data_IF_621308677743
#
_entry.id   IF_621308677743
#
_cell.length_a   1.000
_cell.length_b   1.000
_cell.length_c   1.000
_cell.angle_alpha   90.00
_cell.angle_beta   90.00
_cell.angle_gamma   90.00
#
_symmetry.space_group_name_H-M   'P 1'
#
loop_
_entity.id
_entity.type
_entity.pdbx_description
1 polymer ?
#
# COMPACT_ATOMS: atom_id res chain seq x y z
N UNK A 1 8.56 -29.55 -3.27
CA UNK A 1 7.75 -27.87 -2.81
C UNK A 1 6.69 -27.57 -3.82
N UNK A 2 5.48 -27.49 -3.59
CA UNK A 2 4.82 -26.85 -4.84
C UNK A 2 4.16 -24.78 -4.67
N UNK A 3 4.59 -25.04 -3.66
CA UNK A 3 4.37 -23.45 -3.73
C UNK A 3 5.32 -22.65 -2.53
N UNK A 4 5.64 -21.07 -3.49
CA UNK A 4 6.89 -20.32 -2.83
C UNK A 4 6.30 -19.17 -2.03
N UNK A 5 5.96 -18.93 -1.05
CA UNK A 5 5.42 -17.09 -0.67
C UNK A 5 6.80 -17.00 -0.02
N UNK A 6 6.64 -15.42 -0.10
CA UNK A 6 7.84 -14.00 -0.92
C UNK A 6 7.19 -13.09 -0.10
N UNK A 7 8.16 -12.56 0.98
CA UNK A 7 7.53 -11.00 1.61
C UNK A 7 8.11 -10.17 0.68
N UNK A 8 7.65 -8.73 0.79
CA UNK A 8 8.45 -7.82 0.07
C UNK A 8 9.43 -7.16 0.32
N UNK A 9 9.23 -6.73 1.74
CA UNK A 9 10.21 -5.39 2.02
C UNK A 9 11.22 -6.25 2.60
N UNK A 10 12.77 -5.74 1.86
CA UNK A 10 13.91 -6.63 2.24
C UNK A 10 13.94 -7.88 1.73
N UNK A 11 13.07 -8.62 0.84
CA UNK A 11 13.23 -10.04 0.10
C UNK A 11 13.07 -9.75 -1.31
N UNK A 12 12.22 -9.04 -1.87
CA UNK A 12 11.74 -9.03 -3.24
C UNK A 12 11.83 -7.09 -4.10
N UNK A 13 12.11 -6.47 -2.89
CA UNK A 13 12.16 -4.92 -2.70
C UNK A 13 12.69 -4.39 -1.70
N UNK A 14 13.85 -3.56 -2.08
CA UNK A 14 14.34 -2.45 -1.15
C UNK A 14 13.48 -2.00 0.20
N UNK A 15 13.85 -2.27 1.34
CA UNK A 15 12.97 -1.75 2.55
C UNK A 15 13.03 -0.13 2.40
N UNK A 16 14.15 0.06 1.57
CA UNK A 16 14.69 1.80 1.81
C UNK A 16 13.08 2.47 0.47
N UNK A 17 12.29 1.41 -0.01
CA UNK A 17 11.87 2.12 -1.16
C UNK A 17 10.58 2.74 -0.65
N UNK A 18 9.86 2.06 0.11
CA UNK A 18 8.61 1.82 1.17
C UNK A 18 8.98 3.52 1.70
N UNK A 19 10.04 3.34 2.63
CA UNK A 19 10.26 4.09 3.39
C UNK A 19 10.23 6.03 2.85
N UNK A 20 11.55 5.57 1.74
CA UNK A 20 12.18 6.89 1.01
C UNK A 20 11.44 7.38 -0.03
N UNK A 21 10.20 6.43 -0.54
CA UNK A 21 9.98 6.84 -1.70
C UNK A 21 8.42 6.79 -1.60
N UNK A 22 7.36 5.11 -0.81
CA UNK A 22 6.58 5.76 -1.19
C UNK A 22 5.62 6.06 -0.20
N UNK A 23 5.79 6.15 0.75
CA UNK A 23 5.47 6.91 1.89
C UNK A 23 5.46 8.17 1.92
N UNK A 24 6.63 9.27 1.98
CA UNK A 24 6.79 10.41 1.06
C UNK A 24 6.00 11.06 0.08
N UNK A 25 6.05 10.23 -1.05
CA UNK A 25 5.18 10.62 -2.13
C UNK A 25 4.03 10.27 -1.87
N UNK A 26 3.13 9.57 -1.12
CA UNK A 26 1.85 9.61 -0.46
C UNK A 26 1.45 10.89 0.33
N UNK A 27 2.51 11.52 1.47
CA UNK A 27 2.32 12.33 2.25
C UNK A 27 2.44 13.52 1.42
N UNK A 28 3.56 13.76 0.40
CA UNK A 28 3.50 14.95 -0.21
C UNK A 28 1.87 15.36 -0.91
N UNK A 29 1.21 14.31 -1.46
CA UNK A 29 0.38 14.49 -2.39
C UNK A 29 -0.87 14.74 -1.53
N UNK A 30 -1.41 14.14 -0.48
CA UNK A 30 -2.32 13.78 0.54
C UNK A 30 -3.44 15.46 0.13
N UNK A 31 -2.73 16.49 0.34
CA UNK A 31 -3.87 17.93 0.38
C UNK A 31 -4.11 17.86 -0.67
N UNK A 32 -3.41 18.04 -2.03
CA UNK A 32 -3.99 18.41 -3.39
C UNK A 32 -5.02 17.18 -3.83
N UNK A 33 -4.72 15.73 -3.46
CA UNK A 33 -5.73 14.84 -3.69
C UNK A 33 -6.97 14.82 -2.91
N UNK A 34 -6.76 15.01 -1.73
CA UNK A 34 -8.33 15.17 -0.86
C UNK A 34 -9.04 16.40 -1.48
N UNK A 35 -8.12 17.67 -1.73
CA UNK A 35 -8.88 19.00 -2.18
C UNK A 35 -9.93 18.22 -3.28
N UNK A 36 -9.12 17.42 -4.17
CA UNK A 36 -9.52 17.08 -5.80
C UNK A 36 -10.48 16.00 -5.69
N UNK A 37 -10.60 15.23 -4.15
CA UNK A 37 -11.60 14.07 -4.20
C UNK A 37 -12.25 13.73 -3.13
N UNK A 38 -12.72 15.35 -2.17
CA UNK A 38 -13.13 15.22 -0.75
C UNK A 38 -14.42 14.37 -0.78
N UNK A 39 -15.10 14.81 -1.89
CA UNK A 39 -16.89 14.30 -2.21
C UNK A 39 -16.82 12.75 -2.40
N UNK A 40 -15.61 12.31 -3.15
CA UNK A 40 -15.40 10.60 -3.13
C UNK A 40 -14.90 9.67 -2.10
N UNK A 41 -14.60 10.72 -1.38
CA UNK A 41 -13.61 9.49 -0.18
C UNK A 41 -14.46 9.44 1.06
N UNK A 42 -16.03 9.84 0.71
CA UNK A 42 -17.02 10.43 1.97
C UNK A 42 -16.79 8.86 2.89
N UNK A 43 -16.48 7.44 1.99
CA UNK A 43 -16.58 6.45 2.97
C UNK A 43 -15.51 6.25 4.21
N UNK A 44 -13.96 6.57 3.38
CA UNK A 44 -13.01 6.47 3.85
C UNK A 44 -13.16 7.94 5.51
N UNK A 45 -13.48 9.07 4.98
CA UNK A 45 -13.74 9.88 6.07
C UNK A 45 -14.60 9.39 6.98
N UNK A 46 -15.62 8.71 6.69
CA UNK A 46 -16.36 8.54 7.99
C UNK A 46 -15.94 7.07 8.52
N UNK A 47 -15.04 6.49 7.76
CA UNK A 47 -13.85 5.49 8.58
C UNK A 47 -13.18 6.34 10.00
N UNK A 48 -12.48 7.67 9.12
CA UNK A 48 -11.61 8.18 9.75
C UNK A 48 -11.95 8.98 10.71
N UNK A 49 -13.54 9.35 11.07
CA UNK A 49 -14.49 10.05 12.42
C UNK A 49 -13.71 9.07 13.19
N UNK A 50 -14.48 7.43 13.13
CA UNK A 50 -14.55 6.55 13.90
C UNK A 50 -13.62 6.45 14.46
N UNK A 51 -12.43 6.29 14.05
CA UNK A 51 -11.29 5.90 14.18
C UNK A 51 -10.50 6.85 15.13
N UNK A 52 -10.88 8.35 14.51
CA UNK A 52 -10.77 9.46 15.58
C UNK A 52 -10.77 9.53 16.52
N UNK A 53 -12.32 9.07 17.25
CA UNK A 53 -12.63 9.26 18.26
C UNK A 53 -12.02 8.54 19.65
N UNK A 54 -10.82 7.39 19.38
CA UNK A 54 -10.01 6.64 20.28
C UNK A 54 -8.87 7.23 19.99
N UNK A 55 -8.46 8.01 18.53
CA UNK A 55 -7.01 8.55 18.77
C UNK A 55 -6.40 9.47 19.65
N UNK A 56 -5.71 9.44 21.21
CA UNK A 56 -5.10 10.03 21.50
C UNK A 56 -4.31 11.02 21.60
N UNK A 57 -3.88 10.93 20.09
CA UNK A 57 -1.87 11.60 20.11
C UNK A 57 -2.52 13.57 18.71
N UNK A 58 -3.82 13.28 18.48
CA UNK A 58 -4.27 14.19 17.78
C UNK A 58 -4.57 15.73 18.66
N UNK A 59 -3.47 16.58 18.50
CA UNK A 59 -4.06 17.08 19.59
C UNK A 59 -4.96 18.88 18.72
N UNK A 60 -4.99 18.46 17.39
CA UNK A 60 -6.22 19.36 16.66
C UNK A 60 -7.67 19.18 16.38
N UNK A 61 -8.36 19.76 16.17
CA UNK A 61 -9.85 19.70 16.23
C UNK A 61 -9.91 18.64 14.57
N UNK A 62 -10.71 17.69 14.22
CA UNK A 62 -11.10 16.59 13.16
C UNK A 62 -12.53 17.34 12.46
N UNK A 63 -12.09 17.83 10.97
CA UNK A 63 -13.28 18.44 10.78
C UNK A 63 -13.57 17.77 9.44
N UNK A 64 -13.84 16.27 9.06
CA UNK A 64 -14.34 15.65 7.96
C UNK A 64 -14.36 16.33 6.68
N UNK A 65 -15.60 17.32 6.85
CA UNK A 65 -16.24 18.35 5.68
C UNK A 65 -14.66 19.52 5.25
N UNK A 66 -13.65 19.75 6.06
CA UNK A 66 -12.79 20.36 5.72
C UNK A 66 -11.34 19.45 4.96
N UNK A 67 -11.17 19.88 3.72
CA UNK A 67 -10.26 18.90 2.89
C UNK A 67 -8.86 19.21 3.83
N UNK A 68 -8.58 20.36 4.33
CA UNK A 68 -7.21 20.71 5.00
C UNK A 68 -7.02 19.71 6.11
N UNK A 69 -8.56 19.89 6.98
CA UNK A 69 -8.73 18.86 8.16
C UNK A 69 -8.50 17.71 7.91
N UNK A 70 -9.01 17.27 7.11
CA UNK A 70 -8.90 15.39 6.51
C UNK A 70 -7.30 15.29 6.31
N UNK A 71 -7.13 16.14 5.13
CA UNK A 71 -5.10 16.33 5.44
C UNK A 71 -4.07 16.29 6.38
N UNK A 72 -4.23 16.94 7.01
CA UNK A 72 -3.84 17.12 8.40
C UNK A 72 -3.89 16.31 9.26
N UNK A 73 -5.22 15.34 9.48
CA UNK A 73 -5.07 14.47 10.04
C UNK A 73 -4.53 12.88 9.29
N UNK A 74 -4.61 12.89 8.08
CA UNK A 74 -3.96 12.00 7.42
C UNK A 74 -2.47 11.88 7.40
N UNK A 75 -1.74 13.35 7.07
CA UNK A 75 -0.45 13.54 7.13
C UNK A 75 -0.17 12.82 8.93
N UNK A 76 -0.67 13.35 10.18
CA UNK A 76 -0.23 12.85 11.29
C UNK A 76 -0.21 11.39 11.26
N UNK A 77 -1.47 10.23 11.07
CA UNK A 77 -1.36 9.09 11.13
C UNK A 77 -0.10 8.50 10.10
N UNK A 78 0.29 9.23 8.99
CA UNK A 78 1.68 9.02 8.10
C UNK A 78 2.63 8.97 8.94
N UNK A 79 2.66 9.89 9.86
CA UNK A 79 3.77 10.57 10.02
C UNK A 79 4.16 9.84 11.67
N UNK A 80 3.09 9.38 12.32
CA UNK A 80 2.79 8.47 13.49
C UNK A 80 2.83 6.81 13.27
N UNK A 81 3.22 6.46 11.96
CA UNK A 81 3.17 5.15 11.61
C UNK A 81 1.78 4.51 12.02
N UNK A 82 0.75 5.04 11.92
CA UNK A 82 -0.95 4.49 12.37
C UNK A 82 -1.01 3.63 11.40
N UNK A 83 -1.60 2.45 11.71
CA UNK A 83 -2.29 1.19 11.27
C UNK A 83 -3.61 1.12 11.24
N UNK A 84 -4.19 2.41 9.99
CA UNK A 84 -5.57 3.55 9.37
C UNK A 84 -5.73 2.41 8.44
N UNK A 85 -6.72 1.57 8.60
CA UNK A 85 -7.46 1.37 7.23
C UNK A 85 -8.07 2.29 6.14
N UNK A 86 -8.84 3.39 6.68
CA UNK A 86 -8.88 4.27 5.89
C UNK A 86 -7.94 5.04 5.07
N UNK A 87 -6.91 5.20 5.84
CA UNK A 87 -5.58 5.71 5.70
C UNK A 87 -4.50 4.88 4.73
N UNK A 88 -4.72 3.34 4.77
CA UNK A 88 -3.89 2.24 3.89
C UNK A 88 -4.82 2.81 2.01
N UNK A 89 -6.21 3.09 2.45
CA UNK A 89 -6.83 3.32 0.97
C UNK A 89 -6.64 4.32 0.33
N UNK A 90 -6.50 5.52 0.83
CA UNK A 90 -5.96 6.73 0.22
C UNK A 90 -4.99 7.16 -0.17
N UNK A 91 -4.09 6.00 0.50
CA UNK A 91 -2.17 6.01 0.45
C UNK A 91 -2.40 5.09 -0.99
N UNK A 92 -3.27 4.16 -1.20
CA UNK A 92 -3.22 3.19 -2.23
C UNK A 92 -3.92 3.83 -3.51
N UNK A 93 -4.84 4.76 -3.86
CA UNK A 93 -5.66 5.47 -4.47
C UNK A 93 -4.12 6.83 -5.15
N UNK A 94 -3.76 7.29 -3.72
CA UNK A 94 -2.56 8.31 -4.50
C UNK A 94 -1.61 7.23 -5.58
N UNK A 95 -0.75 6.40 -4.98
CA UNK A 95 0.19 5.49 -5.33
C UNK A 95 -0.58 4.70 -6.53
N UNK A 96 -1.05 4.38 -6.74
CA UNK A 96 -1.76 3.90 -8.37
C UNK A 96 -1.71 4.92 -9.41
N UNK A 97 -1.97 6.64 -8.89
CA UNK A 97 -2.12 7.65 -9.93
C UNK A 97 -0.81 7.53 -10.23
N UNK A 98 0.06 7.94 -9.17
CA UNK A 98 1.49 8.15 -9.05
C UNK A 98 2.11 6.90 -10.22
N UNK A 99 1.87 5.42 -10.16
CA UNK A 99 2.40 4.39 -10.83
C UNK A 99 2.09 4.55 -12.50
N UNK A 100 0.23 5.08 -12.68
CA UNK A 100 -0.19 4.70 -13.79
C UNK A 100 0.72 6.16 -14.13
N UNK A 101 0.90 7.50 -13.96
CA UNK A 101 1.46 8.47 -14.48
C UNK A 101 3.46 8.16 -14.80
N UNK A 102 3.94 6.83 -14.15
CA UNK A 102 4.99 7.21 -14.06
C UNK A 102 6.20 7.26 -13.52
N UNK A 103 5.35 8.53 -12.48
CA UNK A 103 5.64 9.26 -10.67
C UNK A 103 6.74 7.75 -10.20
N UNK A 104 5.98 7.05 -10.31
CA UNK A 104 6.68 5.80 -9.30
C UNK A 104 6.76 4.78 -9.94
N UNK A 105 8.27 4.10 -10.01
CA UNK A 105 8.58 2.79 -10.30
C UNK A 105 9.63 2.20 -9.32
N UNK A 106 8.87 0.60 -9.51
CA UNK A 106 9.12 -0.52 -7.82
C UNK A 106 10.58 -0.84 -8.18
N UNK A 107 11.70 -0.31 -7.39
CA UNK A 107 12.89 -1.35 -7.86
C UNK A 107 12.64 -2.69 -7.27
N UNK A 108 12.89 -3.75 -7.95
CA UNK A 108 13.26 -5.40 -7.38
C UNK A 108 14.85 -5.28 -7.10
N UNK A 109 15.06 -6.47 -6.45
CA UNK A 109 16.25 -7.37 -6.29
C UNK A 109 16.78 -7.98 -7.56
N UNK A 110 18.05 -7.88 -8.25
CA UNK A 110 18.30 -8.06 -9.48
C UNK A 110 18.02 -9.61 -10.28
N UNK A 111 18.35 -10.68 -8.81
CA UNK A 111 17.74 -12.07 -8.68
C UNK A 111 16.31 -11.91 -8.68
N UNK A 112 15.14 -11.24 -7.98
CA UNK A 112 13.69 -11.85 -8.07
C UNK A 112 13.70 -12.05 -9.70
N UNK A 113 13.21 -11.23 -10.83
CA UNK A 113 12.80 -11.67 -12.17
C UNK A 113 13.03 -12.50 -12.84
N UNK A 114 14.73 -13.51 -12.54
CA UNK A 114 14.84 -14.48 -12.69
C UNK A 114 14.63 -15.72 -11.69
N UNK A 115 14.49 -15.61 -10.29
CA UNK A 115 13.78 -16.41 -9.79
C UNK A 115 12.52 -16.78 -10.41
N UNK A 116 11.79 -15.73 -10.43
CA UNK A 116 10.13 -15.80 -10.53
C UNK A 116 10.08 -16.62 -11.72
N UNK A 117 10.55 -16.33 -12.56
CA UNK A 117 10.65 -16.50 -13.83
C UNK A 117 10.72 -18.73 -13.75
N UNK A 118 11.94 -18.68 -12.98
CA UNK A 118 12.33 -20.00 -13.28
C UNK A 118 11.50 -21.12 -12.17
N UNK A 119 10.75 -20.90 -11.40
CA UNK A 119 9.89 -21.28 -10.31
C UNK A 119 8.60 -21.33 -11.47
N UNK A 120 7.75 -20.57 -11.45
CA UNK A 120 6.96 -20.48 -12.91
C UNK A 120 7.11 -21.57 -13.69
N UNK A 121 8.13 -21.46 -14.62
CA UNK A 121 8.74 -23.02 -15.30
C UNK A 121 8.77 -23.82 -14.79
N UNK A 122 9.31 -24.28 -13.48
CA UNK A 122 9.20 -25.54 -12.99
C UNK A 122 7.58 -25.92 -12.21
N UNK A 123 6.97 -25.54 -12.84
CA UNK A 123 5.42 -25.59 -12.31
C UNK A 123 5.08 -25.16 -10.80
N UNK A 124 5.64 -24.07 -10.00
CA UNK A 124 5.49 -23.82 -8.61
C UNK A 124 3.92 -22.48 -9.35
N UNK A 125 3.51 -22.56 -7.77
CA UNK A 125 2.50 -21.30 -7.37
C UNK A 125 3.58 -20.11 -6.09
N UNK A 126 3.39 -19.19 -7.06
CA UNK A 126 4.16 -18.25 -6.06
C UNK A 126 3.34 -17.44 -6.01
N UNK A 127 3.35 -17.08 -4.44
CA UNK A 127 2.46 -16.13 -3.67
C UNK A 127 3.10 -15.19 -2.97
N UNK A 128 2.74 -14.41 -2.93
CA UNK A 128 3.40 -12.72 -1.54
C UNK A 128 2.65 -12.67 -0.75
N UNK A 129 3.22 -12.71 0.53
CA UNK A 129 2.63 -11.65 1.74
C UNK A 129 3.42 -10.38 2.52
N UNK A 130 2.25 -9.45 2.36
CA UNK A 130 2.69 -8.38 3.28
C UNK A 130 1.91 -7.70 3.83
N UNK A 131 2.40 -7.13 4.97
CA UNK A 131 1.56 -5.87 5.70
C UNK A 131 0.39 -4.89 5.17
N UNK A 132 1.48 -4.71 3.81
CA UNK A 132 0.60 -3.66 2.40
C UNK A 132 -0.66 -4.09 2.15
N UNK A 133 -1.25 -3.32 1.61
CA UNK A 133 -2.99 -4.18 1.10
C UNK A 133 -2.74 -4.74 -0.31
N UNK A 134 -3.43 -6.03 -0.83
CA UNK A 134 -3.45 -6.46 -2.12
C UNK A 134 -3.06 -5.64 -3.31
N UNK A 135 -3.70 -4.30 -3.23
CA UNK A 135 -3.66 -3.75 -4.16
C UNK A 135 -2.43 -2.93 -4.14
N UNK A 136 -1.55 -2.59 -3.00
CA UNK A 136 -0.47 -1.97 -3.22
C UNK A 136 0.49 -3.42 -3.61
N UNK A 137 0.32 -4.40 -3.05
CA UNK A 137 1.20 -5.07 -3.36
C UNK A 137 1.34 -5.61 -5.06
N UNK A 138 0.17 -5.48 -5.78
CA UNK A 138 0.03 -5.77 -6.93
C UNK A 138 0.51 -4.50 -7.93
N UNK A 139 0.09 -3.04 -7.46
CA UNK A 139 0.98 -2.01 -8.04
C UNK A 139 1.88 -1.90 -7.73
N UNK A 140 2.79 -2.55 -6.90
CA UNK A 140 4.47 -2.74 -6.84
C UNK A 140 5.09 -3.61 -7.81
N UNK A 141 4.61 -5.04 -8.40
CA UNK A 141 4.73 -5.80 -8.83
C UNK A 141 4.45 -5.42 -10.41
N UNK A 142 3.45 -4.84 -10.41
CA UNK A 142 3.18 -4.20 -11.81
C UNK A 142 4.09 -3.15 -12.39
N UNK A 143 4.59 -2.35 -11.59
CA UNK A 143 5.24 -1.31 -12.67
C UNK A 143 6.28 -0.89 -12.00
N UNK A 144 7.76 -2.49 -11.83
CA UNK A 144 8.62 -2.60 -11.40
C UNK A 144 9.96 -1.78 -12.81
N UNK A 145 10.98 -1.70 -12.13
CA UNK A 145 12.01 -1.45 -13.17
C UNK A 145 13.00 -2.51 -14.37
N UNK A 146 11.92 -3.67 -14.00
CA UNK A 146 12.16 -4.39 -14.98
C UNK A 146 10.92 -4.80 -15.81
N UNK A 147 9.72 -4.11 -15.74
CA UNK A 147 8.68 -4.41 -16.26
C UNK A 147 7.57 -5.20 -15.35
N UNK A 148 6.32 -5.67 -15.74
CA UNK A 148 5.44 -6.42 -15.32
C UNK A 148 5.59 -7.57 -14.76
N UNK A 149 5.90 -7.92 -13.51
CA UNK A 149 6.35 -8.99 -13.13
C UNK A 149 4.74 -10.15 -12.38
N UNK A 150 3.67 -9.57 -12.54
CA UNK A 150 2.75 -9.77 -11.87
C UNK A 150 1.95 -11.40 -12.78
N UNK A 151 2.79 -11.34 -13.77
CA UNK A 151 2.08 -12.37 -14.62
C UNK A 151 2.56 -14.01 -13.79
N UNK A 152 4.19 -13.58 -12.87
CA UNK A 152 4.44 -14.86 -12.51
C UNK A 152 3.76 -15.24 -10.91
N UNK A 153 3.23 -14.19 -10.25
CA UNK A 153 2.34 -14.52 -8.96
C UNK A 153 0.83 -14.96 -9.37
N UNK A 154 0.71 -15.83 -8.65
CA UNK A 154 -0.72 -16.54 -8.14
C UNK A 154 -1.45 -15.95 -7.78
N UNK A 155 -0.80 -15.37 -6.57
CA UNK A 155 -1.56 -14.88 -4.98
C UNK A 155 -1.05 -13.77 -4.68
N UNK A 156 -1.46 -13.15 -3.74
CA UNK A 156 -1.67 -11.84 -2.60
C UNK A 156 -2.36 -12.05 -1.60
N UNK A 157 -1.79 -12.53 -0.43
CA UNK A 157 -2.83 -11.94 0.80
C UNK A 157 -1.54 -10.85 1.27
N UNK A 158 -2.33 -10.11 2.63
CA UNK A 158 -2.42 -8.75 3.27
C UNK A 158 -2.43 -9.64 4.93
N UNK A 159 -2.30 -9.08 5.81
CA UNK A 159 -2.56 -9.66 7.44
C UNK A 159 -4.40 -9.63 7.58
N UNK A 160 -4.91 -8.98 6.88
CA UNK A 160 -6.38 -9.12 7.02
C UNK A 160 -6.87 -10.84 6.15
N UNK A 161 -6.38 -11.33 5.36
CA UNK A 161 -6.62 -12.60 4.79
C UNK A 161 -6.49 -13.79 5.70
N UNK A 162 -5.28 -13.44 6.07
CA UNK A 162 -4.92 -14.56 7.51
C UNK A 162 -5.70 -14.58 8.84
N UNK A 163 -6.45 -13.49 9.48
CA UNK A 163 -7.06 -13.53 10.66
C UNK A 163 -8.20 -14.29 10.22
N UNK A 164 -8.80 -14.24 9.12
CA UNK A 164 -10.23 -15.02 8.37
C UNK A 164 -10.08 -16.60 8.55
N UNK A 165 -8.93 -17.46 8.28
CA UNK A 165 -8.16 -18.53 8.43
C UNK A 165 -8.04 -19.19 9.75
N UNK A 166 -7.83 -18.69 10.60
CA UNK A 166 -7.52 -18.83 11.82
C UNK A 166 -8.73 -19.48 12.70
N UNK A 167 -10.02 -18.60 11.98
CA UNK A 167 -11.11 -18.53 13.02
C UNK A 167 -11.92 -19.97 12.31
N UNK A 168 -11.68 -20.51 11.80
CA UNK A 168 -12.06 -21.79 11.35
C UNK A 168 -11.55 -23.00 11.56
#
# INVERSE_FOLDING_TARGET
MKAILLDIEGTTTPISFVHKTLFPYARARVPGFVLDNLSDLKFEIEQLVQEHETESGYDREFRPESANSVSDYLKFLIDQDRKSTPLKAIQGMIWRAGYEKGEIVSPVFNDVPDALKRWKAAGKTIAIFSSGSVQAQQLLFKYTDVGDLTQFISNYFDTNIVINRIER
#
